data_IF_282123208563
#
_entry.id   IF_282123208563
#
_cell.length_a   1.000
_cell.length_b   1.000
_cell.length_c   1.000
_cell.angle_alpha   90.00
_cell.angle_beta   90.00
_cell.angle_gamma   90.00
#
_symmetry.space_group_name_H-M   'P 1'
#
loop_
_entity.id
_entity.type
_entity.pdbx_description
1 polymer ?
#
# COMPACT_ATOMS: atom_id res chain seq x y z
N UNK A 1 10.23 10.23 2.74
CA UNK A 1 9.02 9.80 2.10
C UNK A 1 8.95 9.52 1.01
N UNK A 2 9.80 10.07 -0.02
CA UNK A 2 9.53 9.42 -1.26
C UNK A 2 10.54 8.65 -1.59
N UNK A 3 11.68 8.03 -0.64
CA UNK A 3 12.78 7.06 -0.99
C UNK A 3 11.72 5.80 -0.73
N UNK A 4 11.07 5.80 0.92
CA UNK A 4 10.12 4.53 0.56
C UNK A 4 9.24 3.61 -0.58
N UNK A 5 8.72 4.50 -0.89
CA UNK A 5 7.73 4.26 -2.16
C UNK A 5 8.70 4.55 -3.52
N UNK A 6 9.50 4.78 -4.09
CA UNK A 6 10.84 4.59 -5.01
C UNK A 6 11.78 3.01 -4.39
N UNK A 7 11.77 2.35 -3.57
CA UNK A 7 12.30 1.34 -2.72
C UNK A 7 11.21 0.02 -3.08
N UNK A 8 10.23 0.34 -2.80
CA UNK A 8 8.62 -0.69 -3.17
C UNK A 8 9.01 -0.68 -4.71
N UNK A 9 8.42 0.49 -5.37
CA UNK A 9 8.66 0.61 -6.70
C UNK A 9 9.75 -0.16 -7.69
N UNK A 10 11.03 -0.34 -6.85
CA UNK A 10 11.75 -0.88 -7.29
C UNK A 10 11.79 -2.27 -7.08
N UNK A 11 11.54 -2.61 -6.25
CA UNK A 11 10.60 -3.88 -5.71
C UNK A 11 9.74 -4.78 -6.43
N UNK A 12 8.95 -3.76 -6.99
CA UNK A 12 7.68 -4.44 -8.00
C UNK A 12 8.54 -4.60 -9.46
N UNK A 13 9.04 -3.89 -10.19
CA UNK A 13 9.73 -3.34 -11.52
C UNK A 13 10.51 -4.44 -11.80
N UNK A 14 12.09 -4.58 -10.74
CA UNK A 14 12.74 -5.55 -11.34
C UNK A 14 12.36 -6.97 -11.30
N UNK A 15 11.96 -7.47 -10.26
CA UNK A 15 11.31 -8.86 -10.34
C UNK A 15 10.37 -9.24 -11.24
N UNK A 16 9.44 -8.25 -11.84
CA UNK A 16 8.85 -8.36 -12.93
C UNK A 16 8.76 -8.00 -14.35
N UNK A 17 10.17 -7.46 -13.75
CA UNK A 17 11.52 -7.41 -15.66
C UNK A 17 11.84 -8.98 -15.62
N UNK A 18 12.23 -9.19 -14.93
CA UNK A 18 13.17 -10.86 -14.60
C UNK A 18 11.98 -11.94 -14.80
N UNK A 19 10.69 -11.84 -14.58
CA UNK A 19 9.81 -12.95 -15.34
C UNK A 19 9.72 -12.44 -16.58
N UNK A 20 9.25 -11.14 -16.44
CA UNK A 20 9.14 -11.47 -18.16
C UNK A 20 9.72 -11.57 -19.59
N UNK A 21 10.88 -11.43 -18.71
CA UNK A 21 12.45 -11.51 -19.95
C UNK A 21 12.47 -13.09 -19.75
N UNK A 22 12.98 -13.61 -18.12
CA UNK A 22 13.49 -14.64 -17.92
C UNK A 22 11.97 -15.64 -18.45
N UNK A 23 11.15 -15.48 -18.13
CA UNK A 23 10.02 -16.79 -17.89
C UNK A 23 9.06 -16.78 -18.71
N UNK A 24 8.46 -15.50 -18.89
CA UNK A 24 7.49 -15.59 -20.20
C UNK A 24 7.58 -15.58 -21.15
N UNK A 25 8.55 -14.51 -21.77
CA UNK A 25 9.05 -14.64 -23.58
C UNK A 25 9.47 -15.69 -23.52
N UNK A 26 10.14 -16.26 -23.16
CA UNK A 26 10.61 -18.01 -23.59
C UNK A 26 9.88 -19.32 -23.98
N UNK A 27 8.76 -18.56 -22.72
CA UNK A 27 7.42 -19.61 -22.92
C UNK A 27 6.47 -18.92 -23.82
N UNK A 28 6.03 -17.93 -24.00
CA UNK A 28 5.41 -17.02 -24.58
C UNK A 28 5.54 -17.75 -26.11
N UNK A 29 6.89 -18.27 -26.74
CA UNK A 29 7.09 -18.41 -28.06
C UNK A 29 7.06 -19.84 -28.35
N UNK A 30 6.54 -21.09 -27.08
CA UNK A 30 6.21 -22.61 -27.17
C UNK A 30 4.78 -22.70 -27.19
N UNK A 31 4.40 -21.82 -25.57
CA UNK A 31 2.90 -23.13 -25.24
C UNK A 31 2.09 -21.68 -24.84
N UNK A 32 2.27 -20.49 -24.46
CA UNK A 32 1.45 -19.91 -23.68
C UNK A 32 0.87 -18.68 -24.20
N UNK A 33 -0.06 -18.26 -24.21
CA UNK A 33 -0.71 -17.48 -25.14
C UNK A 33 -0.31 -15.81 -24.96
N UNK A 34 -0.79 -15.19 -25.83
CA UNK A 34 -0.25 -13.62 -25.90
C UNK A 34 -1.03 -12.72 -24.45
N UNK A 35 -1.97 -13.66 -24.15
CA UNK A 35 -2.97 -13.07 -22.57
C UNK A 35 -1.28 -12.92 -21.61
N UNK A 36 -0.58 -13.86 -21.57
CA UNK A 36 0.47 -14.38 -20.48
C UNK A 36 1.57 -13.21 -20.60
N UNK A 37 1.66 -12.09 -22.01
CA UNK A 37 2.72 -10.82 -22.35
C UNK A 37 1.77 -10.15 -21.80
N UNK A 38 0.38 -9.90 -21.90
CA UNK A 38 -0.22 -8.79 -21.54
C UNK A 38 -0.56 -8.48 -19.87
N UNK A 39 -0.53 -9.61 -19.22
CA UNK A 39 -1.00 -9.55 -17.76
C UNK A 39 0.65 -9.80 -17.13
N UNK A 40 1.89 -9.76 -17.38
CA UNK A 40 2.88 -9.62 -17.29
C UNK A 40 3.69 -8.03 -17.28
N UNK A 41 3.24 -7.64 -18.13
CA UNK A 41 2.91 -5.92 -18.16
C UNK A 41 1.91 -4.82 -17.76
N UNK A 42 0.91 -5.79 -17.68
CA UNK A 42 -0.28 -4.86 -17.01
C UNK A 42 -0.26 -4.87 -15.92
N UNK A 43 -0.30 -5.94 -14.99
CA UNK A 43 -0.31 -6.27 -13.59
C UNK A 43 0.69 -4.88 -12.82
N UNK A 44 1.82 -5.39 -13.20
CA UNK A 44 3.11 -4.31 -12.54
C UNK A 44 2.81 -2.81 -12.78
N UNK A 45 2.29 -2.35 -14.27
CA UNK A 45 1.45 -1.24 -14.56
C UNK A 45 0.39 -1.34 -13.36
N UNK A 46 -0.07 -1.34 -13.09
CA UNK A 46 -1.36 -1.78 -11.98
C UNK A 46 -1.00 -1.04 -10.65
N UNK A 47 0.06 -2.01 -11.02
CA UNK A 47 0.77 -1.34 -9.34
C UNK A 47 1.16 -0.85 -8.41
N UNK A 48 2.59 -0.37 -10.08
CA UNK A 48 3.35 1.15 -10.06
C UNK A 48 2.03 2.19 -9.98
N UNK A 49 1.37 2.64 -10.81
CA UNK A 49 -0.13 3.30 -10.80
C UNK A 49 -0.74 3.65 -9.88
N UNK A 50 -1.02 2.60 -8.58
CA UNK A 50 -1.60 2.41 -7.60
C UNK A 50 -0.75 2.74 -6.16
N UNK A 51 0.59 2.29 -6.12
CA UNK A 51 1.28 2.44 -5.32
C UNK A 51 1.94 4.28 -5.33
N UNK A 52 1.85 4.95 -6.89
CA UNK A 52 2.29 6.18 -6.84
C UNK A 52 1.09 6.98 -6.49
N UNK A 53 -0.17 6.83 -6.92
CA UNK A 53 -1.50 7.02 -6.07
C UNK A 53 -1.79 7.60 -4.71
N UNK A 54 -1.05 5.76 -4.47
CA UNK A 54 -1.47 5.98 -3.12
C UNK A 54 -0.54 6.49 -1.75
N UNK A 55 0.84 6.54 -2.59
CA UNK A 55 2.08 7.85 -1.59
C UNK A 55 1.96 9.58 -1.78
N UNK A 56 1.31 9.59 -3.19
CA UNK A 56 1.28 11.09 -3.81
C UNK A 56 0.01 11.38 -3.06
N UNK A 57 -1.24 11.28 -2.88
CA UNK A 57 -2.41 11.11 -2.40
C UNK A 57 -2.05 11.83 -0.60
N UNK A 58 -2.91 12.84 -0.43
CA UNK A 58 -2.68 13.68 1.06
C UNK A 58 -3.59 11.86 1.57
N UNK A 59 -3.79 12.14 2.71
CA UNK A 59 -4.27 10.45 3.68
C UNK A 59 -5.62 11.49 4.25
N UNK A 60 -5.92 12.88 4.16
CA UNK A 60 -6.53 13.76 4.70
C UNK A 60 -6.07 14.25 6.41
N UNK A 61 -4.89 14.78 6.25
CA UNK A 61 -4.33 15.77 7.12
C UNK A 61 -5.17 16.57 7.91
N UNK A 62 -5.23 16.91 8.76
CA UNK A 62 -5.96 17.69 9.73
C UNK A 62 -5.27 18.53 10.06
N UNK A 63 -5.28 20.47 9.86
CA UNK A 63 -4.39 20.96 10.46
C UNK A 63 -3.94 21.15 11.98
N UNK A 64 -2.95 21.25 12.44
CA UNK A 64 -2.89 21.25 14.14
C UNK A 64 -3.31 22.77 14.07
N UNK A 65 -4.09 23.25 15.29
CA UNK A 65 -4.42 24.15 16.02
C UNK A 65 -2.95 24.80 16.47
N UNK A 66 -2.80 25.81 16.82
CA UNK A 66 -1.66 26.55 17.47
C UNK A 66 -1.77 26.04 18.95
N UNK A 67 -0.65 26.20 19.51
CA UNK A 67 -0.99 25.93 21.28
C UNK A 67 -0.62 27.06 22.00
N UNK A 68 -1.65 27.47 22.07
CA UNK A 68 -2.18 28.60 23.02
C UNK A 68 -2.20 28.25 24.38
N UNK A 69 -1.96 28.78 25.63
CA UNK A 69 -1.69 28.44 26.68
C UNK A 69 -3.06 27.75 27.65
N UNK A 70 -4.15 27.84 26.49
CA UNK A 70 -5.40 26.91 27.21
C UNK A 70 -4.79 25.77 27.05
N UNK A 71 -4.89 25.21 25.76
CA UNK A 71 -4.26 23.74 25.79
C UNK A 71 -4.12 22.95 27.07
N UNK A 72 -3.40 23.00 27.77
CA UNK A 72 -3.18 22.77 28.94
C UNK A 72 -4.04 22.00 29.87
N UNK A 73 -5.32 22.90 30.11
CA UNK A 73 -6.98 22.64 31.16
C UNK A 73 -7.47 21.58 29.96
N UNK A 74 -7.13 21.28 28.94
CA UNK A 74 -8.22 20.00 27.89
C UNK A 74 -7.47 18.56 28.09
N UNK A 75 -6.46 19.07 28.91
CA UNK A 75 -6.20 17.18 28.77
C UNK A 75 -6.66 16.41 29.39
N UNK A 76 -7.33 15.04 28.71
CA UNK A 76 -8.11 13.94 29.43
C UNK A 76 -9.53 14.46 29.04
N UNK A 77 -10.00 15.91 28.54
CA UNK A 77 -11.21 15.96 28.52
C UNK A 77 -12.02 15.53 27.18
N UNK A 78 -13.17 14.85 26.99
CA UNK A 78 -14.03 14.40 26.26
C UNK A 78 -14.91 15.47 25.73
N UNK A 79 -15.51 15.05 24.92
CA UNK A 79 -16.59 15.98 24.04
C UNK A 79 -17.74 14.88 23.40
N UNK A 80 -19.21 14.92 23.95
CA UNK A 80 -20.06 14.62 23.14
C UNK A 80 -20.63 15.50 22.28
N UNK A 81 -20.28 14.62 20.68
CA UNK A 81 -20.59 15.36 19.72
C UNK A 81 -21.66 14.25 19.00
N UNK A 82 -23.30 14.67 18.59
CA UNK A 82 -24.22 14.22 17.80
C UNK A 82 -24.39 14.63 16.43
N UNK A 83 -24.04 13.59 15.68
CA UNK A 83 -24.25 14.06 14.23
C UNK A 83 -25.34 13.92 13.66
N UNK A 84 -25.56 15.27 13.24
CA UNK A 84 -27.17 15.36 12.92
C UNK A 84 -27.86 14.84 11.78
N UNK A 85 -27.26 14.37 10.95
CA UNK A 85 -27.51 13.37 9.92
C UNK A 85 -28.20 11.82 10.79
N UNK A 86 -27.23 11.33 11.07
CA UNK A 86 -27.69 9.96 11.93
C UNK A 86 -28.10 9.84 13.22
N UNK A 87 -28.55 11.23 14.42
CA UNK A 87 -28.88 11.09 15.39
C UNK A 87 -28.01 10.43 16.76
N UNK A 88 -26.94 10.02 15.89
CA UNK A 88 -25.77 8.87 16.76
C UNK A 88 -24.64 9.80 17.84
N UNK A 89 -24.50 9.74 19.10
CA UNK A 89 -23.89 10.28 19.50
C UNK A 89 -22.23 9.80 19.66
N UNK A 90 -21.31 10.12 19.32
CA UNK A 90 -19.78 10.13 19.70
C UNK A 90 -19.20 10.88 20.70
N UNK A 91 -18.76 10.17 21.49
CA UNK A 91 -17.53 10.79 22.03
C UNK A 91 -16.53 11.19 21.97
N UNK A 92 -15.73 12.53 21.90
CA UNK A 92 -14.68 12.92 20.96
C UNK A 92 -13.34 13.09 22.03
N UNK A 93 -12.12 12.41 22.34
CA UNK A 93 -11.17 12.75 23.29
C UNK A 93 -10.43 13.83 22.58
N UNK A 94 -9.93 14.70 23.60
CA UNK A 94 -8.66 15.72 23.26
C UNK A 94 -7.58 15.15 22.71
N UNK A 95 -7.12 16.30 22.28
CA UNK A 95 -5.60 15.47 21.41
C UNK A 95 -4.74 16.41 21.69
N UNK A 96 -3.30 16.41 22.52
CA UNK A 96 -2.55 17.56 23.11
C UNK A 96 -1.51 18.03 21.59
N UNK A 97 -1.43 16.67 21.11
CA UNK A 97 -0.29 16.98 19.97
C UNK A 97 -1.01 17.81 18.61
N UNK A 98 -1.93 17.31 18.91
CA UNK A 98 -3.02 18.04 17.82
C UNK A 98 -3.70 19.49 17.78
N UNK A 99 -4.32 19.31 19.66
CA UNK A 99 -5.03 20.53 19.53
C UNK A 99 -6.20 21.11 19.81
N UNK A 100 -6.92 19.58 19.34
CA UNK A 100 -8.29 19.34 19.29
C UNK A 100 -8.88 18.42 19.42
N UNK A 101 -10.23 18.54 19.81
CA UNK A 101 -11.30 16.94 20.17
C UNK A 101 -11.19 16.40 18.54
N UNK A 102 -10.22 15.10 18.74
CA UNK A 102 -10.27 14.17 17.12
C UNK A 102 -11.79 13.71 16.97
N UNK A 103 -12.03 13.93 15.46
CA UNK A 103 -13.09 13.50 15.00
C UNK A 103 -12.95 12.09 15.47
N UNK A 104 -14.11 11.00 14.95
CA UNK A 104 -14.05 9.87 15.33
C UNK A 104 -13.25 9.41 14.04
N UNK A 105 -12.44 7.93 14.51
CA UNK A 105 -11.56 7.56 13.70
C UNK A 105 -10.04 8.31 13.47
N UNK A 106 -9.83 10.07 13.88
CA UNK A 106 -8.82 10.85 14.00
C UNK A 106 -7.58 9.88 14.67
N UNK A 107 -6.91 9.74 14.16
CA UNK A 107 -5.46 9.87 15.29
C UNK A 107 -4.07 10.47 14.51
N UNK A 108 -3.16 10.88 15.51
CA UNK A 108 -1.95 11.66 15.69
C UNK A 108 -0.97 10.39 14.84
N UNK A 109 -0.38 10.62 13.45
CA UNK A 109 0.73 9.33 13.17
C UNK A 109 1.81 9.98 13.69
N UNK A 110 2.75 9.47 14.66
CA UNK A 110 3.74 9.69 15.23
C UNK A 110 5.20 10.18 13.66
N UNK A 111 5.01 8.89 13.19
CA UNK A 111 6.56 8.72 12.25
C UNK A 111 6.02 10.02 10.82
N UNK A 112 4.52 10.28 10.59
CA UNK A 112 4.88 11.78 9.97
C UNK A 112 4.02 12.84 10.55
N UNK A 113 4.10 12.58 11.96
CA UNK A 113 4.15 14.07 12.33
C UNK A 113 2.66 14.88 12.01
N UNK A 114 1.82 13.82 11.84
CA UNK A 114 0.45 14.44 11.06
C UNK A 114 -1.13 14.07 11.69
N UNK A 115 -2.08 14.70 12.20
CA UNK A 115 -3.16 14.12 12.65
C UNK A 115 -3.90 13.99 11.50
N UNK A 116 -4.25 12.64 11.03
CA UNK A 116 -5.22 11.98 10.46
C UNK A 116 -6.63 11.63 10.03
N UNK A 117 -7.31 12.06 9.19
CA UNK A 117 -9.08 11.68 9.00
C UNK A 117 -8.88 10.31 8.86
N UNK A 118 -9.60 9.48 9.84
CA UNK A 118 -9.95 8.17 9.17
C UNK A 118 -8.61 7.47 9.50
N UNK A 119 -7.66 7.41 9.90
CA UNK A 119 -6.75 6.71 10.26
C UNK A 119 -6.54 5.35 10.26
N UNK A 120 -5.84 4.73 9.71
CA UNK A 120 -6.05 2.93 9.32
C UNK A 120 -4.43 2.92 10.21
N UNK A 121 -3.18 2.96 9.58
CA UNK A 121 -1.56 2.97 9.80
C UNK A 121 -0.90 3.95 8.91
N UNK A 122 0.28 3.59 9.35
CA UNK A 122 1.33 4.03 8.80
C UNK A 122 2.11 2.99 7.96
N UNK A 123 2.11 3.10 6.39
CA UNK A 123 2.44 2.02 5.76
C UNK A 123 4.11 2.20 5.55
N UNK A 124 4.82 1.71 5.74
CA UNK A 124 6.30 1.57 5.18
C UNK A 124 6.79 1.76 4.02
N UNK A 125 5.70 0.93 3.65
CA UNK A 125 6.09 0.28 1.76
C UNK A 125 5.36 1.93 0.40
N UNK A 126 4.46 2.74 1.47
CA UNK A 126 4.03 3.97 0.99
C UNK A 126 4.69 4.97 0.96
N UNK A 127 5.95 4.82 1.84
CA UNK A 127 5.68 6.02 3.27
C UNK A 127 4.80 6.98 2.92
N UNK A 128 3.86 6.79 3.54
CA UNK A 128 2.58 7.32 4.10
C UNK A 128 1.69 7.32 5.15
N UNK A 129 1.29 7.48 5.36
CA UNK A 129 0.08 7.70 6.37
C UNK A 129 -1.02 6.90 5.56
N UNK A 130 -1.55 5.69 5.96
CA UNK A 130 -3.49 5.42 5.36
C UNK A 130 -4.49 5.74 6.02
N UNK A 131 -5.31 6.98 5.54
CA UNK A 131 -6.37 7.48 5.88
C UNK A 131 -7.37 7.56 4.96
N UNK A 132 -8.45 8.64 5.29
CA UNK A 132 -9.77 8.55 4.60
C UNK A 132 -9.65 9.20 2.91
N UNK A 133 -8.60 10.11 2.95
CA UNK A 133 -8.58 10.13 0.79
C UNK A 133 -7.46 9.23 0.26
N UNK A 134 -6.47 8.16 0.69
CA UNK A 134 -5.60 7.09 0.21
C UNK A 134 -6.25 5.97 0.33
N UNK A 135 -7.34 5.59 1.19
CA UNK A 135 -7.42 4.85 1.26
C UNK A 135 -8.10 3.55 0.43
N UNK A 136 -8.68 4.08 -0.51
CA UNK A 136 -9.23 3.47 -2.19
C UNK A 136 -8.09 2.87 -2.47
N UNK A 137 -6.98 4.08 -2.83
CA UNK A 137 -5.43 3.91 -4.03
C UNK A 137 -4.97 2.67 -2.62
N UNK A 138 -4.77 2.66 -1.97
CA UNK A 138 -3.80 1.55 -1.14
C UNK A 138 -4.62 0.20 -1.65
N UNK A 139 -6.20 0.36 -1.20
CA UNK A 139 -6.87 -1.39 -1.60
C UNK A 139 -6.62 -1.93 -2.73
N UNK A 140 -6.81 -0.82 -3.62
CA UNK A 140 -5.93 -1.36 -5.57
C UNK A 140 -4.75 -1.83 -5.22
N UNK A 141 -3.96 -0.82 -4.39
CA UNK A 141 -2.32 -1.42 -4.86
C UNK A 141 -2.26 -2.72 -4.49
N UNK A 142 -3.24 -2.80 -3.11
CA UNK A 142 -2.61 -3.93 -2.40
C UNK A 142 -3.33 -5.53 -2.88
N UNK A 143 -4.56 -5.42 -3.73
CA UNK A 143 -5.39 -5.98 -4.84
C UNK A 143 -4.37 -6.41 -5.62
N UNK A 144 -4.19 -5.65 -6.63
CA UNK A 144 -3.45 -5.73 -7.30
C UNK A 144 -1.77 -6.24 -7.27
N UNK A 145 -1.00 -5.91 -5.99
CA UNK A 145 0.19 -6.81 -5.58
C UNK A 145 0.10 -8.11 -5.25
N UNK A 146 -1.30 -8.78 -4.41
CA UNK A 146 -1.97 -10.03 -4.43
C UNK A 146 -1.95 -10.42 -6.00
N UNK A 147 -2.52 -9.87 -6.58
CA UNK A 147 -3.13 -10.46 -7.93
C UNK A 147 -1.35 -10.65 -8.87
N UNK A 148 -0.60 -9.83 -8.74
CA UNK A 148 0.70 -9.94 -9.31
C UNK A 148 1.56 -10.67 -8.79
N UNK A 149 1.83 -11.33 -7.62
CA UNK A 149 2.57 -12.05 -7.14
C UNK A 149 1.83 -13.28 -7.11
N UNK A 150 1.17 -13.86 -7.10
CA UNK A 150 0.34 -14.77 -7.95
C UNK A 150 0.35 -15.33 -9.04
N UNK A 151 0.22 -14.56 -10.27
CA UNK A 151 1.05 -14.20 -11.21
C UNK A 151 1.91 -14.87 -11.61
N UNK A 152 2.89 -14.15 -11.14
CA UNK A 152 4.58 -14.30 -10.88
C UNK A 152 4.80 -15.96 -10.30
N UNK A 153 4.13 -16.24 -9.22
CA UNK A 153 4.33 -17.94 -8.71
C UNK A 153 3.79 -18.44 -10.12
N UNK A 154 2.82 -18.51 -10.18
CA UNK A 154 2.29 -18.99 -11.27
C UNK A 154 2.93 -19.62 -12.50
N UNK A 155 3.66 -18.31 -13.28
CA UNK A 155 4.57 -18.74 -14.23
C UNK A 155 5.64 -19.11 -13.76
N UNK A 156 6.60 -19.05 -12.50
CA UNK A 156 7.69 -19.22 -12.37
C UNK A 156 7.52 -21.00 -12.25
N UNK A 157 6.30 -21.64 -11.88
CA UNK A 157 6.23 -22.69 -11.40
C UNK A 157 5.78 -23.26 -12.40
N UNK A 158 5.29 -22.89 -13.69
CA UNK A 158 5.47 -23.32 -14.61
C UNK A 158 6.63 -23.26 -15.17
N UNK A 159 7.21 -22.59 -15.37
CA UNK A 159 8.62 -22.78 -16.01
C UNK A 159 9.75 -23.65 -15.60
N UNK A 160 9.59 -23.93 -14.12
CA UNK A 160 9.99 -25.03 -13.24
C UNK A 160 9.71 -26.24 -13.94
N UNK A 161 8.52 -26.38 -14.11
CA UNK A 161 8.44 -27.74 -14.13
C UNK A 161 8.69 -28.25 -15.61
N UNK A 162 8.31 -27.35 -16.91
CA UNK A 162 8.78 -27.57 -18.07
C UNK A 162 10.12 -27.27 -18.13
N UNK A 163 10.96 -26.19 -17.84
CA UNK A 163 12.29 -26.48 -17.83
C UNK A 163 13.20 -27.43 -17.27
N UNK A 164 12.62 -28.21 -15.99
CA UNK A 164 13.46 -28.57 -14.85
C UNK A 164 14.14 -27.50 -14.00
N UNK A 165 14.57 -28.00 -12.75
CA UNK A 165 15.39 -27.67 -11.69
C UNK A 165 16.48 -26.83 -12.09
N UNK A 166 16.96 -27.93 -12.85
CA UNK A 166 18.99 -27.21 -13.19
C UNK A 166 18.91 -25.89 -14.19
N UNK A 167 17.70 -25.99 -14.61
CA UNK A 167 17.88 -24.42 -15.98
C UNK A 167 16.92 -23.41 -15.54
N UNK A 168 16.55 -23.93 -14.17
CA UNK A 168 15.27 -22.73 -13.75
C UNK A 168 15.44 -21.56 -12.87
N UNK A 169 16.95 -21.46 -12.70
CA UNK A 169 17.26 -20.65 -11.52
C UNK A 169 16.53 -19.36 -10.98
N UNK A 170 16.96 -18.49 -12.25
CA UNK A 170 16.47 -17.34 -11.86
C UNK A 170 14.78 -17.32 -12.15
N UNK A 171 13.84 -18.33 -12.50
CA UNK A 171 12.98 -18.56 -11.96
C UNK A 171 12.40 -19.09 -10.56
N UNK A 172 13.24 -19.57 -9.93
CA UNK A 172 13.23 -20.30 -8.92
C UNK A 172 13.39 -18.74 -7.80
N UNK A 173 14.62 -17.87 -8.29
CA UNK A 173 14.84 -16.67 -7.25
C UNK A 173 13.61 -15.49 -7.56
N UNK A 174 13.04 -15.50 -8.43
CA UNK A 174 11.56 -14.69 -8.62
C UNK A 174 10.80 -15.28 -8.07
N UNK A 175 10.46 -16.06 -8.46
CA UNK A 175 9.14 -17.43 -7.44
C UNK A 175 9.22 -17.12 -5.44
N UNK A 176 10.89 -17.22 -5.25
CA UNK A 176 10.96 -16.76 -3.94
C UNK A 176 10.64 -15.47 -3.36
N UNK A 177 10.87 -14.63 -4.40
CA UNK A 177 10.86 -13.09 -4.00
C UNK A 177 9.05 -12.74 -3.79
N UNK A 178 8.56 -13.27 -4.88
CA UNK A 178 7.51 -13.30 -5.03
C UNK A 178 6.62 -13.92 -4.18
N UNK A 179 6.90 -15.01 -2.99
CA UNK A 179 6.39 -15.95 -2.44
C UNK A 179 6.58 -14.69 -0.62
N UNK A 180 7.80 -14.09 -0.73
CA UNK A 180 8.20 -13.66 0.30
C UNK A 180 6.96 -12.36 0.28
N UNK A 181 7.38 -11.61 -0.71
CA UNK A 181 6.37 -10.22 -1.03
C UNK A 181 4.89 -10.51 -0.87
N UNK A 182 4.02 -11.70 -1.12
CA UNK A 182 2.72 -12.13 -0.83
C UNK A 182 2.90 -12.60 0.58
N UNK A 183 3.37 -12.83 1.38
CA UNK A 183 3.12 -13.26 2.97
C UNK A 183 3.47 -12.13 3.73
N UNK A 184 3.86 -11.33 3.88
CA UNK A 184 4.74 -9.69 3.91
C UNK A 184 3.70 -8.92 3.70
#
# INVERSE_FOLDING_TARGET
>A
RPRAALCTAALIAAPSLVNLLVVIEPLLRRKLGAWTLACGVALPAWCLGWLAKTALTDPGILPRLARDGRTSSMRGKTRETTVATTGRTTTTRWNDTCGYFQPPRAHHCSVCNDCVEKFDHHCPWTGTTIGKRNYRAFLMFTYGTTALCAFTMTTCGYSVSYRGLKKSGAAIAVFFVAFVAFVF
#
